data_IF_850448382610
#
_entry.id   IF_850448382610
#
_cell.length_a   1.000
_cell.length_b   1.000
_cell.length_c   1.000
_cell.angle_alpha   90.00
_cell.angle_beta   90.00
_cell.angle_gamma   90.00
#
_symmetry.space_group_name_H-M   'P 1'
#
loop_
_entity.id
_entity.type
_entity.pdbx_description
1 polymer ?
#
# COMPACT_ATOMS: atom_id res chain seq x y z
N UNK A 1 2.46 21.94 16.71
CA UNK A 1 1.65 21.10 15.56
C UNK A 1 0.61 20.64 16.61
N UNK A 2 -0.69 20.41 16.38
CA UNK A 2 -1.08 19.82 17.37
C UNK A 2 -1.00 18.23 17.76
N UNK A 3 -0.65 17.96 18.76
CA UNK A 3 -0.33 15.91 18.56
C UNK A 3 -1.25 15.43 18.41
N UNK A 4 -2.97 15.72 18.91
CA UNK A 4 -3.91 15.23 18.04
C UNK A 4 -3.99 14.94 16.71
N UNK A 5 -3.55 15.99 15.67
CA UNK A 5 -3.44 15.44 14.58
C UNK A 5 -2.28 14.40 14.00
N UNK A 6 -1.46 14.57 14.90
CA UNK A 6 -0.39 13.41 14.67
C UNK A 6 -0.91 11.68 15.18
N UNK A 7 -0.91 11.87 16.09
CA UNK A 7 -1.90 10.60 17.03
C UNK A 7 -3.13 10.42 16.03
N UNK A 8 -4.23 10.90 15.19
CA UNK A 8 -4.76 10.65 14.55
C UNK A 8 -4.72 10.54 12.66
N UNK A 9 -3.32 11.06 12.28
CA UNK A 9 -3.12 10.44 11.21
C UNK A 9 -2.15 9.10 11.49
N UNK A 10 -1.57 8.84 12.81
CA UNK A 10 -0.79 7.56 12.89
C UNK A 10 -1.47 6.33 13.39
N UNK A 11 -2.93 6.73 13.98
CA UNK A 11 -4.11 5.68 13.39
C UNK A 11 -4.57 5.05 12.42
N UNK A 12 -4.83 6.29 11.94
CA UNK A 12 -5.24 6.54 10.36
C UNK A 12 -3.77 5.77 9.99
N UNK A 13 -3.89 5.17 8.55
CA UNK A 13 -2.35 4.47 7.88
C UNK A 13 -2.03 3.62 8.97
N UNK A 14 -1.52 3.23 10.42
CA UNK A 14 -0.96 2.36 10.57
C UNK A 14 -1.34 0.99 11.19
N UNK A 15 -3.38 1.22 10.90
CA UNK A 15 -3.75 -0.16 11.45
C UNK A 15 -3.55 -1.06 10.01
N UNK A 16 -3.97 -2.18 10.42
CA UNK A 16 -3.69 -3.55 9.28
C UNK A 16 -5.40 -2.89 8.48
N UNK A 17 -5.86 -2.09 8.98
CA UNK A 17 -7.29 -1.75 8.45
C UNK A 17 -6.91 -1.31 6.89
N UNK A 18 -6.07 -0.31 6.93
CA UNK A 18 -5.69 0.35 5.69
C UNK A 18 -4.79 -0.62 4.91
N UNK A 19 -4.66 -2.26 4.71
CA UNK A 19 -4.59 -2.72 3.72
C UNK A 19 -5.66 -3.51 3.42
N UNK A 20 -6.63 -3.99 4.14
CA UNK A 20 -7.93 -4.62 3.67
C UNK A 20 -8.81 -3.63 3.40
N UNK A 21 -8.61 -1.95 3.53
CA UNK A 21 -9.48 -0.92 3.02
C UNK A 21 -8.97 -0.67 1.09
N UNK A 22 -7.66 -0.53 1.17
CA UNK A 22 -7.38 -0.26 0.12
C UNK A 22 -7.71 -1.57 -0.81
N UNK A 23 -7.82 -2.56 -0.88
CA UNK A 23 -8.01 -3.91 -1.64
C UNK A 23 -9.51 -3.52 -1.67
N UNK A 24 -10.35 -3.53 -0.52
CA UNK A 24 -11.94 -3.30 -1.11
C UNK A 24 -11.85 -2.05 -1.76
N UNK A 25 -11.20 -1.05 -1.47
CA UNK A 25 -11.89 0.24 -1.92
C UNK A 25 -11.34 0.22 -3.44
N UNK A 26 -10.18 -0.43 -4.21
CA UNK A 26 -9.94 -0.66 -5.38
C UNK A 26 -10.94 -1.59 -5.94
N UNK A 27 -11.44 -2.83 -5.41
CA UNK A 27 -13.12 -2.94 -5.85
C UNK A 27 -13.78 -2.31 -6.17
N UNK A 28 -14.11 -1.78 -4.84
CA UNK A 28 -16.03 -0.59 -4.97
C UNK A 28 -15.18 0.35 -6.22
N UNK A 29 -13.86 0.75 -6.51
CA UNK A 29 -13.75 1.91 -7.84
C UNK A 29 -13.73 1.58 -9.01
N UNK A 30 -13.32 0.38 -8.74
CA UNK A 30 -13.61 -0.40 -10.21
C UNK A 30 -15.24 -0.68 -10.65
N UNK A 31 -16.23 -1.27 -9.60
CA UNK A 31 -17.28 -1.52 -9.87
C UNK A 31 -17.97 -0.23 -9.96
N UNK A 32 -17.66 0.90 -9.10
CA UNK A 32 -18.48 2.58 -8.94
C UNK A 32 -17.71 2.66 -10.96
N UNK A 33 -16.69 2.45 -11.47
CA UNK A 33 -16.26 3.25 -12.19
C UNK A 33 -16.83 2.26 -13.36
N UNK A 34 -17.55 1.62 -13.48
CA UNK A 34 -18.26 0.59 -14.58
C UNK A 34 -19.58 1.08 -14.42
N UNK A 35 -19.96 1.37 -13.01
CA UNK A 35 -21.49 1.91 -12.91
C UNK A 35 -21.58 3.74 -13.52
N UNK A 36 -20.58 4.55 -13.89
CA UNK A 36 -20.08 5.61 -13.99
C UNK A 36 -20.13 5.63 -15.51
N UNK A 37 -19.20 4.58 -16.16
CA UNK A 37 -19.20 4.20 -17.88
C UNK A 37 -20.59 4.25 -18.22
N UNK A 38 -20.97 2.91 -17.57
CA UNK A 38 -23.14 2.84 -17.92
C UNK A 38 -23.42 3.60 -17.93
N UNK A 39 -23.86 4.70 -16.78
CA UNK A 39 -24.60 5.44 -16.55
C UNK A 39 -23.94 6.64 -17.39
N UNK A 40 -22.80 7.28 -17.66
CA UNK A 40 -22.17 8.23 -18.55
C UNK A 40 -22.91 8.04 -20.06
N UNK A 41 -22.93 6.75 -20.92
CA UNK A 41 -23.31 6.48 -21.53
C UNK A 41 -24.63 6.46 -21.85
N UNK A 42 -25.44 6.39 -20.58
CA UNK A 42 -27.16 6.61 -20.86
C UNK A 42 -27.62 7.96 -21.00
N UNK A 43 -26.86 8.51 -19.77
CA UNK A 43 -27.14 9.86 -19.68
C UNK A 43 -27.02 10.75 -21.11
N UNK A 44 -25.31 10.49 -21.79
CA UNK A 44 -24.69 11.37 -22.37
C UNK A 44 -26.22 11.21 -23.79
N UNK A 45 -26.28 10.23 -24.46
CA UNK A 45 -27.43 9.68 -25.12
C UNK A 45 -28.63 10.50 -25.03
N UNK A 46 -29.51 10.54 -23.70
CA UNK A 46 -30.66 11.56 -23.20
C UNK A 46 -30.07 13.01 -23.43
N UNK A 47 -28.60 13.27 -23.22
CA UNK A 47 -28.68 14.76 -23.48
C UNK A 47 -28.38 15.08 -24.90
N UNK A 48 -28.10 14.25 -25.80
CA UNK A 48 -27.54 14.37 -27.13
C UNK A 48 -29.24 14.28 -27.94
N UNK A 49 -30.39 13.63 -27.56
CA UNK A 49 -31.27 12.89 -28.32
C UNK A 49 -31.83 14.66 -28.61
N UNK A 50 -31.83 15.08 -29.63
CA UNK A 50 -32.22 16.67 -29.92
C UNK A 50 -31.75 17.82 -30.63
N UNK A 51 -30.37 17.49 -30.48
CA UNK A 51 -29.36 18.38 -31.37
C UNK A 51 -28.97 17.93 -33.34
N UNK A 52 -29.10 18.63 -33.77
CA UNK A 52 -28.79 19.07 -35.00
C UNK A 52 -27.48 17.68 -35.53
N UNK A 53 -26.26 18.35 -34.60
CA UNK A 53 -24.98 17.87 -35.03
C UNK A 53 -24.74 16.87 -33.96
N UNK A 54 -25.57 15.84 -32.92
CA UNK A 54 -25.06 15.03 -32.48
C UNK A 54 -24.66 13.89 -33.25
N UNK A 55 -23.30 12.94 -32.74
CA UNK A 55 -23.12 11.69 -33.58
C UNK A 55 -23.65 10.78 -32.96
N UNK A 56 -23.69 11.04 -31.19
CA UNK A 56 -24.47 10.27 -30.21
C UNK A 56 -25.49 9.85 -30.26
N UNK A 57 -25.81 8.99 -31.28
CA UNK A 57 -27.54 8.44 -31.54
C UNK A 57 -28.17 7.09 -30.94
N UNK A 58 -27.19 6.61 -29.89
CA UNK A 58 -27.21 5.37 -29.19
C UNK A 58 -26.33 4.69 -28.73
N UNK A 59 -27.06 3.89 -27.80
CA UNK A 59 -26.42 3.74 -26.75
C UNK A 59 -25.11 2.77 -26.72
N UNK A 60 -25.35 1.84 -27.79
CA UNK A 60 -23.77 1.22 -28.11
C UNK A 60 -23.19 2.08 -28.50
N UNK A 61 -23.02 3.15 -29.48
CA UNK A 61 -22.01 4.43 -29.60
C UNK A 61 -21.40 5.01 -28.53
N UNK A 62 -22.51 5.64 -27.77
CA UNK A 62 -22.23 6.11 -26.27
C UNK A 62 -21.25 4.94 -25.07
N UNK A 63 -21.36 3.95 -25.28
CA UNK A 63 -20.55 3.21 -25.01
C UNK A 63 -19.00 2.82 -25.18
N UNK A 64 -19.21 3.11 -26.27
CA UNK A 64 -17.85 3.38 -27.13
C UNK A 64 -17.18 4.78 -26.67
N UNK A 65 -18.01 5.38 -26.91
CA UNK A 65 -17.26 7.03 -26.30
C UNK A 65 -16.72 6.74 -24.80
N UNK A 66 -17.55 6.31 -24.06
CA UNK A 66 -17.39 6.38 -22.87
C UNK A 66 -16.31 5.76 -22.19
N UNK A 67 -15.85 4.64 -23.13
CA UNK A 67 -14.59 3.36 -22.90
C UNK A 67 -13.49 4.56 -23.32
N UNK A 68 -12.86 5.09 -24.56
CA UNK A 68 -12.55 5.29 -25.24
C UNK A 68 -12.19 6.88 -24.46
N UNK A 69 -12.94 8.04 -23.96
CA UNK A 69 -13.10 9.17 -23.09
C UNK A 69 -12.57 8.62 -21.53
N UNK A 70 -12.73 7.42 -20.90
CA UNK A 70 -12.33 7.05 -19.79
C UNK A 70 -11.26 6.98 -19.72
N UNK A 71 -10.94 6.03 -20.68
CA UNK A 71 -9.19 5.48 -21.18
C UNK A 71 -8.07 6.75 -21.32
N UNK A 72 -8.88 7.84 -21.91
CA UNK A 72 -8.14 8.78 -22.36
C UNK A 72 -7.79 8.88 -23.98
N UNK A 73 -8.17 7.70 -24.67
CA UNK A 73 -7.94 7.38 -26.02
C UNK A 73 -8.06 8.34 -26.86
N UNK A 74 -9.75 9.33 -26.83
CA UNK A 74 -10.62 9.98 -27.60
C UNK A 74 -10.24 10.07 -28.66
N UNK A 75 -10.41 9.01 -29.61
CA UNK A 75 -10.61 9.09 -31.55
C UNK A 75 -11.14 9.77 -31.81
N UNK A 76 -12.41 10.77 -31.48
CA UNK A 76 -13.40 11.76 -31.39
C UNK A 76 -14.23 11.40 -32.96
N UNK A 77 -14.31 10.19 -32.85
CA UNK A 77 -15.07 9.76 -33.92
C UNK A 77 -16.78 10.10 -33.08
N UNK A 78 -16.76 10.33 -31.31
CA UNK A 78 -18.21 10.21 -31.29
C UNK A 78 -17.58 11.21 -30.20
N UNK A 79 -18.52 12.28 -29.44
CA UNK A 79 -18.41 13.30 -28.46
C UNK A 79 -20.32 14.15 -28.46
N UNK A 80 -20.10 14.57 -27.15
CA UNK A 80 -21.22 15.51 -27.03
C UNK A 80 -21.04 17.07 -27.38
N UNK A 81 -22.01 17.32 -28.25
CA UNK A 81 -22.03 18.48 -28.49
C UNK A 81 -23.05 19.58 -27.81
N UNK A 82 -23.63 19.00 -26.92
CA UNK A 82 -24.83 20.10 -26.02
C UNK A 82 -24.02 20.23 -24.51
N UNK A 83 -24.53 21.57 -23.75
CA UNK A 83 -24.29 21.79 -23.16
C UNK A 83 -24.19 20.95 -21.69
N UNK A 84 -25.48 19.85 -21.49
CA UNK A 84 -25.34 19.07 -20.62
C UNK A 84 -24.68 17.97 -21.29
N UNK A 85 -24.45 17.58 -22.33
CA UNK A 85 -23.52 15.96 -22.69
C UNK A 85 -22.50 16.67 -22.18
N UNK A 86 -22.06 18.01 -22.59
CA UNK A 86 -20.18 17.87 -22.10
C UNK A 86 -20.28 18.53 -20.57
N UNK A 87 -21.28 18.82 -19.84
CA UNK A 87 -20.90 18.36 -17.90
C UNK A 87 -20.90 16.93 -17.85
N UNK A 88 -21.67 16.19 -18.14
CA UNK A 88 -21.39 14.92 -18.00
C UNK A 88 -20.02 14.32 -18.74
N UNK A 89 -19.68 14.86 -19.94
CA UNK A 89 -18.39 14.31 -20.15
C UNK A 89 -17.24 15.00 -19.33
N UNK A 90 -17.12 15.94 -18.63
CA UNK A 90 -16.22 16.66 -17.42
C UNK A 90 -16.30 15.99 -16.83
N UNK A 91 -17.94 15.13 -15.89
CA UNK A 91 -18.18 14.52 -14.73
C UNK A 91 -17.00 13.08 -14.76
N UNK A 92 -17.34 12.16 -15.94
CA UNK A 92 -16.77 11.42 -16.45
C UNK A 92 -15.50 11.29 -16.41
N UNK A 93 -14.72 12.18 -17.60
CA UNK A 93 -13.39 12.37 -16.86
C UNK A 93 -12.44 12.63 -15.71
N UNK A 94 -13.54 13.39 -14.82
CA UNK A 94 -13.10 13.77 -13.29
C UNK A 94 -13.20 12.28 -12.54
N UNK A 95 -13.86 11.51 -12.44
CA UNK A 95 -14.41 10.20 -12.35
C UNK A 95 -13.30 8.78 -12.64
N UNK A 96 -12.75 9.10 -14.06
CA UNK A 96 -11.89 7.85 -14.78
C UNK A 96 -10.63 8.12 -14.10
N UNK A 97 -9.84 9.83 -13.92
CA UNK A 97 -8.40 10.00 -13.57
C UNK A 97 -8.82 9.47 -11.92
N UNK A 98 -10.13 10.04 -11.20
CA UNK A 98 -9.85 9.44 -9.97
C UNK A 98 -9.56 8.01 -9.89
N UNK A 99 -10.46 7.05 -10.03
CA UNK A 99 -9.86 6.10 -10.09
C UNK A 99 -9.00 5.26 -10.70
N UNK A 100 -8.37 5.66 -11.51
CA UNK A 100 -6.99 5.39 -12.69
C UNK A 100 -5.97 5.99 -10.94
N UNK A 101 -5.93 7.11 -10.21
CA UNK A 101 -5.24 7.26 -8.48
C UNK A 101 -5.04 6.53 -8.09
N UNK A 102 -6.63 5.37 -7.93
CA UNK A 102 -6.95 5.04 -6.10
C UNK A 102 -6.34 3.50 -6.88
N UNK A 103 -6.56 3.22 -8.01
CA UNK A 103 -5.63 2.07 -8.27
C UNK A 103 -4.65 2.00 -8.05
N UNK A 104 -3.89 3.00 -8.94
CA UNK A 104 -1.97 3.41 -8.85
C UNK A 104 -1.63 3.68 -7.44
N UNK A 105 -2.57 4.06 -6.31
CA UNK A 105 -2.33 4.09 -5.07
C UNK A 105 -2.22 2.75 -3.94
N UNK A 106 -3.41 1.71 -4.25
CA UNK A 106 -3.41 0.90 -3.86
C UNK A 106 -2.13 -0.61 -4.05
N UNK A 107 -2.01 -0.30 -5.75
CA UNK A 107 -0.86 -0.92 -6.09
C UNK A 107 0.53 -0.77 -5.02
N UNK A 108 0.99 0.62 -5.17
CA UNK A 108 1.97 1.29 -4.89
C UNK A 108 1.63 1.19 -3.33
N UNK A 109 0.79 1.01 -2.40
CA UNK A 109 0.69 0.14 -1.11
C UNK A 109 0.65 -1.27 -0.40
N UNK A 110 0.36 -2.08 -1.95
CA UNK A 110 0.87 -3.26 -2.21
C UNK A 110 2.16 -3.40 -2.22
N UNK A 111 3.01 -2.97 -3.34
CA UNK A 111 4.07 -2.90 -3.41
C UNK A 111 5.16 -2.32 -1.74
N UNK A 112 5.38 -1.38 -1.34
CA UNK A 112 5.76 -0.76 -0.33
C UNK A 112 5.67 -1.77 1.30
N UNK A 113 4.14 -2.32 1.35
CA UNK A 113 3.74 -3.07 1.97
C UNK A 113 4.39 -4.47 2.13
N UNK A 114 4.83 -5.27 0.60
CA UNK A 114 5.75 -6.06 0.68
C UNK A 114 7.25 -5.99 1.35
N UNK A 115 8.14 -4.97 0.60
CA UNK A 115 9.03 -4.32 1.24
C UNK A 115 9.15 -4.35 2.50
N UNK A 116 8.58 -3.35 2.96
CA UNK A 116 8.64 -3.23 4.15
C UNK A 116 8.21 -4.60 5.22
N UNK A 117 7.71 -6.02 5.24
CA UNK A 117 7.67 -7.13 5.43
C UNK A 117 8.86 -7.99 5.47
N UNK A 118 9.61 -8.19 4.49
CA UNK A 118 11.09 -8.66 4.17
C UNK A 118 12.14 -7.73 5.02
N UNK A 119 11.87 -6.26 5.35
CA UNK A 119 13.32 -5.57 5.94
C UNK A 119 12.67 -6.22 7.60
N UNK A 120 11.72 -6.60 8.17
CA UNK A 120 11.28 -6.37 9.21
C UNK A 120 11.44 -8.00 9.66
N UNK A 121 11.82 -9.23 8.59
CA UNK A 121 12.05 -10.09 9.11
C UNK A 121 13.44 -10.39 9.34
N UNK A 122 13.97 -9.62 7.95
CA UNK A 122 15.35 -9.47 8.05
C UNK A 122 16.18 -8.83 9.40
N UNK A 123 15.78 -7.50 9.69
CA UNK A 123 16.10 -7.42 10.85
C UNK A 123 15.81 -7.69 12.41
N UNK A 124 14.87 -8.77 12.09
CA UNK A 124 14.55 -9.92 13.24
C UNK A 124 15.27 -10.70 13.59
N UNK A 125 15.73 -11.92 11.95
CA UNK A 125 16.98 -12.56 11.77
C UNK A 125 17.95 -11.92 12.35
N UNK A 126 18.92 -10.91 12.03
CA UNK A 126 19.72 -10.75 12.39
C UNK A 126 20.09 -10.15 13.89
N UNK A 127 18.77 -9.63 14.06
CA UNK A 127 18.85 -9.00 15.78
C UNK A 127 18.36 -10.80 16.36
N UNK A 128 17.91 -11.95 15.86
CA UNK A 128 18.23 -12.72 17.06
C UNK A 128 19.51 -13.80 17.02
N UNK A 129 19.85 -13.91 15.61
CA UNK A 129 21.42 -13.93 15.42
C UNK A 129 22.24 -13.64 16.47
N UNK A 130 22.02 -11.39 16.24
CA UNK A 130 23.27 -11.52 17.18
C UNK A 130 22.98 -11.29 18.74
N UNK A 131 21.82 -11.95 19.42
CA UNK A 131 21.39 -12.44 20.65
C UNK A 131 21.94 -13.51 21.02
N UNK A 132 22.00 -14.62 20.06
CA UNK A 132 22.44 -15.69 20.47
C UNK A 132 23.84 -15.88 20.52
N UNK A 133 24.76 -15.08 19.39
CA UNK A 133 25.99 -14.80 19.53
C UNK A 133 26.48 -13.88 20.80
N UNK A 134 25.60 -13.25 21.27
CA UNK A 134 26.24 -12.43 22.80
C UNK A 134 25.61 -13.60 24.15
N UNK A 135 24.56 -14.37 23.81
CA UNK A 135 24.57 -15.28 24.83
C UNK A 135 25.70 -16.11 25.01
N UNK A 136 26.17 -17.12 23.77
CA UNK A 136 27.60 -17.69 23.38
C UNK A 136 28.42 -17.40 23.85
N UNK A 137 28.53 -16.07 23.66
CA UNK A 137 30.05 -14.99 24.04
C UNK A 137 30.00 -15.08 25.65
N UNK A 138 29.11 -14.71 26.56
CA UNK A 138 29.02 -14.72 27.63
C UNK A 138 29.03 -16.26 28.38
N UNK A 139 28.48 -17.14 27.55
CA UNK A 139 28.34 -18.47 28.05
C UNK A 139 29.95 -19.06 28.86
N UNK A 140 30.83 -18.65 27.16
CA UNK A 140 32.42 -18.57 27.21
C UNK A 140 33.07 -17.72 28.61
N UNK A 141 32.80 -16.82 28.55
CA UNK A 141 33.37 -15.85 29.24
C UNK A 141 33.22 -16.76 30.72
N UNK A 142 31.88 -16.83 30.82
CA UNK A 142 32.10 -17.79 31.79
C UNK A 142 32.55 -18.80 32.95
N UNK A 143 32.47 -19.60 31.46
CA UNK A 143 33.08 -20.48 31.32
C UNK A 143 34.84 -20.76 32.09
N UNK A 144 35.00 -19.39 31.29
CA UNK A 144 36.79 -19.16 31.50
C UNK A 144 37.06 -18.64 32.76
N UNK A 145 36.26 -17.33 33.06
CA UNK A 145 35.89 -16.87 34.60
C UNK A 145 36.22 -18.64 35.51
N UNK A 146 35.58 -19.51 35.83
CA UNK A 146 35.43 -20.55 36.77
C UNK A 146 36.47 -20.92 36.44
N UNK A 147 37.53 -21.71 35.18
CA UNK A 147 38.69 -22.09 35.47
C UNK A 147 39.41 -21.89 35.86
N UNK A 148 39.36 -20.16 35.77
CA UNK A 148 40.49 -19.29 36.52
C UNK A 148 40.79 -19.57 37.82
N UNK A 149 39.32 -19.66 38.42
CA UNK A 149 38.95 -19.77 39.93
C UNK A 149 39.61 -21.08 40.39
N UNK A 150 39.56 -21.93 39.46
CA UNK A 150 39.99 -23.34 40.06
C UNK A 150 41.21 -22.96 40.08
N UNK A 151 41.92 -22.69 39.04
CA UNK A 151 43.43 -22.43 39.41
C UNK A 151 44.26 -22.08 40.22
N UNK A 152 43.64 -20.66 40.59
CA UNK A 152 43.54 -19.78 41.39
C UNK A 152 43.66 -20.31 43.14
N UNK A 153 42.31 -21.22 43.17
CA UNK A 153 42.46 -22.28 44.22
C UNK A 153 43.58 -23.35 44.66
N UNK A 154 43.65 -24.00 43.36
CA UNK A 154 44.89 -24.95 43.10
C UNK A 154 45.93 -24.53 43.54
N UNK A 155 46.38 -23.15 43.39
CA UNK A 155 48.16 -22.25 43.60
C UNK A 155 47.52 -21.94 45.25
N UNK A 156 46.57 -21.65 45.35
CA UNK A 156 46.31 -21.46 47.25
C UNK A 156 46.54 -21.95 47.92
N UNK A 157 45.97 -23.68 47.64
CA UNK A 157 45.93 -24.92 48.41
C UNK A 157 47.57 -25.69 48.34
N UNK A 158 48.63 -24.99 47.68
CA UNK A 158 49.70 -25.51 47.32
C UNK A 158 50.99 -24.77 47.46
N UNK A 159 49.91 -23.64 48.90
CA UNK A 159 50.48 -22.40 49.24
C UNK A 159 51.99 -23.70 50.36
N UNK A 160 53.01 -22.77 50.77
CA UNK A 160 53.89 -23.53 51.31
C UNK A 160 53.55 -24.08 52.84
N UNK A 161 53.40 -25.06 52.89
CA UNK A 161 53.70 -25.91 54.16
C UNK A 161 54.46 -26.19 54.41
N UNK A 162 55.42 -25.53 55.25
CA UNK A 162 56.25 -25.18 55.92
C UNK A 162 56.73 -27.15 56.54
N UNK A 163 57.76 -27.43 55.15
CA UNK A 163 58.40 -28.44 55.59
C UNK A 163 59.03 -28.74 56.97
N UNK A 164 58.86 -29.37 58.00
CA UNK A 164 59.46 -29.81 59.51
C UNK A 164 60.65 -30.02 59.23
#
# INVERSE_FOLDING_TARGET
MPSFLAAVLNRLFGDEAWRRLHARAAFWVTVVMTAVLLAGAALVVVAESGAQHANITSYPKALWWSLETATTVGYGDFYPVTLWGRIIASLLMLSAITAFGVITAALATWFVGHAQQDMIRLGKAVGNHAREDAETLRSELHTLHARFDHVENLIRDKGPHSTP
#
